data_IF_772357178656
#
_entry.id   IF_772357178656
#
_cell.length_a   1.000
_cell.length_b   1.000
_cell.length_c   1.000
_cell.angle_alpha   90.00
_cell.angle_beta   90.00
_cell.angle_gamma   90.00
#
_symmetry.space_group_name_H-M   'P 1'
#
loop_
_entity.id
_entity.type
_entity.pdbx_description
1 polymer ?
#
# COMPACT_ATOMS: atom_id res chain seq x y z
N UNK A 1 -5.63 9.74 -3.54
CA UNK A 1 -4.11 9.77 -3.43
C UNK A 1 -3.88 8.78 -2.91
N UNK A 2 -3.14 7.36 -3.35
CA UNK A 2 -2.61 6.27 -3.12
C UNK A 2 -1.35 6.25 -4.13
N UNK A 3 -0.77 4.98 -3.81
CA UNK A 3 0.50 4.89 -4.29
C UNK A 3 0.29 3.87 -5.60
N UNK A 4 1.66 4.00 -5.93
CA UNK A 4 1.77 3.14 -7.18
C UNK A 4 3.24 2.61 -7.15
N UNK A 5 3.97 1.56 -8.17
CA UNK A 5 4.91 1.09 -8.51
C UNK A 5 5.75 1.79 -8.05
N UNK A 6 6.08 3.06 -8.16
CA UNK A 6 7.19 4.47 -8.07
C UNK A 6 7.84 4.47 -6.31
N UNK A 7 6.54 3.67 -5.72
CA UNK A 7 6.64 4.12 -4.25
C UNK A 7 8.17 3.21 -3.78
N UNK A 8 8.80 2.11 -4.92
CA UNK A 8 9.75 1.63 -4.15
C UNK A 8 11.05 1.85 -4.98
N UNK A 9 10.69 2.50 -6.34
CA UNK A 9 11.61 3.35 -6.79
C UNK A 9 12.81 4.24 -5.82
N UNK A 10 12.68 5.49 -6.12
CA UNK A 10 12.99 6.20 -5.63
C UNK A 10 13.13 6.96 -4.49
N UNK A 11 13.04 7.30 -3.33
CA UNK A 11 12.77 8.21 -1.97
C UNK A 11 11.99 9.54 -2.63
N UNK A 12 11.14 9.96 -2.22
CA UNK A 12 10.67 11.33 -2.13
C UNK A 12 12.00 12.63 -2.03
N UNK A 13 13.45 12.10 -1.34
CA UNK A 13 14.34 13.30 -1.31
C UNK A 13 15.30 12.96 -1.99
N UNK A 14 15.37 11.90 -3.20
CA UNK A 14 15.72 11.53 -4.39
C UNK A 14 17.23 10.42 -4.03
N UNK A 15 16.71 9.84 -2.47
CA UNK A 15 17.84 8.55 -1.66
C UNK A 15 17.40 7.35 -2.89
N UNK A 16 18.19 6.42 -3.11
CA UNK A 16 17.86 5.00 -3.97
C UNK A 16 16.71 4.42 -2.93
N UNK A 17 15.42 3.97 -3.36
CA UNK A 17 14.58 2.85 -2.46
C UNK A 17 15.05 1.59 -3.05
N UNK A 18 13.80 0.75 -2.60
CA UNK A 18 13.96 -0.53 -2.53
C UNK A 18 14.32 -1.43 -3.47
N UNK A 19 13.74 -0.99 -4.55
CA UNK A 19 14.58 -1.76 -6.16
C UNK A 19 15.70 -1.77 -5.96
N UNK A 20 16.20 -0.30 -6.15
CA UNK A 20 17.72 -0.10 -5.88
C UNK A 20 18.48 -1.29 -5.08
N UNK A 21 17.99 -1.04 -3.97
CA UNK A 21 18.66 -1.96 -2.50
C UNK A 21 18.44 -3.52 -3.19
N UNK A 22 17.60 -4.39 -3.37
CA UNK A 22 17.47 -5.32 -4.00
C UNK A 22 17.82 -5.77 -5.17
N UNK A 23 18.26 -5.41 -5.98
CA UNK A 23 18.90 -5.50 -7.28
C UNK A 23 20.36 -5.29 -7.12
N UNK A 24 20.55 -4.17 -5.94
CA UNK A 24 21.64 -4.80 -5.44
C UNK A 24 22.22 -5.81 -4.89
N UNK A 25 21.11 -6.10 -4.31
CA UNK A 25 22.02 -7.92 -3.66
C UNK A 25 21.49 -9.17 -4.38
N UNK A 26 21.48 -8.61 -5.66
CA UNK A 26 20.91 -9.99 -6.84
C UNK A 26 20.01 -10.55 -6.49
N UNK A 27 19.02 -9.65 -6.67
CA UNK A 27 17.73 -9.94 -6.77
C UNK A 27 16.44 -9.78 -7.61
N UNK A 28 15.77 -10.19 -8.52
CA UNK A 28 15.17 -9.56 -9.73
C UNK A 28 13.98 -9.52 -9.14
N UNK A 29 13.22 -8.14 -9.14
CA UNK A 29 12.02 -7.33 -8.58
C UNK A 29 10.85 -7.36 -9.87
N UNK A 30 10.06 -8.24 -9.20
CA UNK A 30 8.51 -7.45 -10.30
C UNK A 30 7.96 -6.15 -9.57
N UNK A 31 7.65 -5.19 -9.88
CA UNK A 31 7.35 -3.94 -9.56
C UNK A 31 6.00 -3.43 -10.77
N UNK A 32 4.80 -3.51 -9.87
CA UNK A 32 3.76 -3.41 -10.65
C UNK A 32 2.29 -2.15 -10.36
N UNK A 33 1.74 -1.71 -11.13
CA UNK A 33 0.48 -1.02 -10.20
C UNK A 33 -0.10 -1.84 -10.55
N UNK A 34 -1.08 -1.86 -9.39
CA UNK A 34 -2.27 -3.12 -8.89
C UNK A 34 -3.55 -2.52 -10.07
N UNK A 35 -4.34 -3.28 -10.15
CA UNK A 35 -5.18 -3.16 -10.91
C UNK A 35 -6.12 -1.65 -11.00
N UNK A 36 -6.51 -1.15 -11.56
CA UNK A 36 -7.13 0.13 -11.57
C UNK A 36 -6.35 1.82 -10.80
N UNK A 37 -5.17 1.58 -11.18
CA UNK A 37 -3.98 2.03 -10.74
C UNK A 37 -2.94 2.70 -11.55
N UNK A 38 -2.78 3.66 -11.63
CA UNK A 38 -1.77 4.54 -12.48
C UNK A 38 -1.57 3.80 -13.92
N UNK A 39 -0.61 3.00 -14.49
CA UNK A 39 -0.42 2.19 -15.69
C UNK A 39 -1.52 1.09 -15.73
N UNK A 40 -2.21 0.77 -14.78
CA UNK A 40 -3.78 -0.42 -14.81
C UNK A 40 -4.60 0.36 -14.83
N UNK A 41 -4.95 0.90 -16.38
CA UNK A 41 -6.65 2.04 -15.77
C UNK A 41 -7.31 1.22 -15.56
N UNK A 42 -8.24 2.67 -15.05
CA UNK A 42 -9.52 1.93 -14.12
C UNK A 42 -10.60 2.12 -16.07
N UNK A 43 -11.55 1.16 -16.03
CA UNK A 43 -12.86 1.23 -16.09
C UNK A 43 -13.67 2.02 -16.01
N UNK A 44 -14.82 2.90 -16.99
CA UNK A 44 -15.82 3.50 -16.27
C UNK A 44 -16.64 2.75 -15.57
N UNK A 45 -17.72 2.44 -14.89
CA UNK A 45 -18.99 1.35 -14.17
C UNK A 45 -17.99 0.28 -13.24
N UNK A 46 -17.21 0.08 -12.97
CA UNK A 46 -15.95 -0.61 -12.22
C UNK A 46 -16.20 0.21 -11.27
N UNK A 47 -17.07 0.32 -10.15
CA UNK A 47 -16.90 0.95 -8.78
C UNK A 47 -16.83 2.21 -8.52
N UNK A 48 -16.20 2.79 -7.74
CA UNK A 48 -15.84 4.47 -7.58
C UNK A 48 -14.62 4.90 -7.40
N UNK A 49 -13.92 5.72 -7.96
CA UNK A 49 -12.77 6.11 -7.48
C UNK A 49 -12.33 7.30 -7.02
N UNK A 50 -11.91 7.19 -5.74
CA UNK A 50 -11.14 8.55 -4.84
C UNK A 50 -10.25 8.88 -4.33
N UNK A 51 -9.98 9.53 -3.43
CA UNK A 51 -9.02 10.14 -2.70
C UNK A 51 -8.61 10.13 -1.54
N UNK A 52 -7.70 9.91 -0.50
CA UNK A 52 -7.35 10.06 0.84
C UNK A 52 -7.68 11.84 1.55
N UNK A 53 -7.34 12.99 0.64
CA UNK A 53 -7.61 13.97 1.44
C UNK A 53 -6.98 15.24 0.64
N UNK A 54 -7.20 16.15 0.95
CA UNK A 54 -5.98 17.68 1.03
C UNK A 54 -4.33 17.53 1.37
N UNK A 55 -3.91 17.83 0.97
CA UNK A 55 -2.35 17.97 1.63
C UNK A 55 -2.03 17.44 3.03
N UNK A 56 -2.56 19.08 3.69
CA UNK A 56 -3.16 18.62 5.06
C UNK A 56 -3.14 17.42 5.41
N UNK A 57 -4.51 16.73 4.96
CA UNK A 57 -4.76 15.47 5.52
C UNK A 57 -3.87 14.26 5.21
N UNK A 58 -3.25 14.17 4.56
CA UNK A 58 -1.88 13.53 3.83
C UNK A 58 -0.91 13.88 4.59
N UNK A 59 -0.83 14.59 4.75
CA UNK A 59 0.40 14.96 5.66
C UNK A 59 0.53 14.42 7.38
N UNK A 60 -0.73 14.70 8.08
CA UNK A 60 -1.12 14.54 9.09
C UNK A 60 -1.29 12.88 9.41
N UNK A 61 -1.77 11.83 8.68
CA UNK A 61 -1.84 10.70 8.46
C UNK A 61 -0.87 10.46 8.04
N UNK A 62 0.59 10.37 7.29
CA UNK A 62 1.36 9.55 6.65
C UNK A 62 3.04 10.43 6.76
N UNK A 63 3.13 11.08 6.66
CA UNK A 63 4.30 12.21 6.66
C UNK A 63 4.78 12.64 7.66
N UNK A 64 4.16 13.21 8.31
CA UNK A 64 4.02 14.37 9.44
C UNK A 64 3.43 13.71 10.99
N UNK A 65 3.27 12.23 11.25
CA UNK A 65 2.14 12.01 11.93
C UNK A 65 2.89 12.06 13.59
N UNK A 66 4.04 12.34 13.83
CA UNK A 66 4.95 12.61 15.19
C UNK A 66 4.21 14.02 15.57
N UNK A 67 3.67 15.07 14.61
CA UNK A 67 3.45 16.30 15.31
C UNK A 67 2.06 16.67 14.96
N UNK A 68 0.44 15.27 14.52
CA UNK A 68 -0.28 15.69 14.33
C UNK A 68 -1.61 16.04 15.15
N UNK A 69 -0.85 16.27 16.53
CA UNK A 69 -1.60 16.45 17.81
C UNK A 69 -1.63 15.36 18.25
N UNK A 70 -0.78 14.28 18.43
CA UNK A 70 -1.14 13.24 19.69
C UNK A 70 -1.93 12.02 19.40
N UNK A 71 -2.85 12.33 18.31
CA UNK A 71 -3.54 10.92 17.67
C UNK A 71 -3.64 9.50 18.08
N UNK A 72 -1.83 9.51 17.43
CA UNK A 72 -1.64 8.17 18.68
C UNK A 72 -0.53 8.31 19.52
N UNK A 73 -0.07 8.07 20.81
CA UNK A 73 1.31 8.06 21.66
C UNK A 73 2.26 7.72 21.02
N UNK A 74 2.39 6.40 20.46
CA UNK A 74 3.77 6.42 19.83
C UNK A 74 3.72 7.06 18.54
N UNK A 75 3.14 7.71 17.80
CA UNK A 75 3.48 8.43 16.46
C UNK A 75 4.79 9.56 16.38
N UNK A 76 5.22 10.04 17.96
CA UNK A 76 6.24 10.70 18.09
C UNK A 76 7.58 9.50 18.19
N UNK A 77 7.40 8.40 18.30
CA UNK A 77 8.79 7.91 17.32
C UNK A 77 8.92 7.25 15.63
N UNK A 78 8.15 7.96 14.70
CA UNK A 78 7.82 7.90 13.70
C UNK A 78 8.79 9.11 13.11
N UNK A 79 9.94 9.04 13.26
CA UNK A 79 11.52 10.53 13.51
C UNK A 79 12.33 10.39 12.11
N UNK A 80 11.94 9.39 11.15
CA UNK A 80 13.01 9.32 9.85
C UNK A 80 12.03 9.57 8.76
N UNK A 81 11.11 10.50 9.03
CA UNK A 81 10.52 11.19 7.48
C UNK A 81 11.50 12.02 7.14
N UNK A 82 12.06 12.20 5.85
CA UNK A 82 12.80 13.62 5.54
C UNK A 82 12.53 14.79 5.34
N UNK A 83 12.55 15.54 6.04
CA UNK A 83 12.15 17.18 5.78
C UNK A 83 11.26 17.43 7.12
N UNK A 84 10.09 18.46 6.64
CA UNK A 84 8.90 18.35 7.67
C UNK A 84 7.81 17.80 7.35
N UNK A 85 7.86 16.56 6.27
CA UNK A 85 6.61 16.26 5.83
C UNK A 85 5.48 17.13 5.61
N UNK A 86 5.37 18.47 5.98
CA UNK A 86 4.34 19.71 5.56
C UNK A 86 4.10 20.09 3.97
N UNK A 87 2.96 20.52 3.76
CA UNK A 87 3.07 21.29 2.63
C UNK A 87 3.89 22.52 2.72
N UNK A 88 5.01 22.82 1.13
CA UNK A 88 5.89 23.46 1.24
C UNK A 88 7.22 23.29 1.07
N UNK A 89 7.45 21.91 2.14
CA UNK A 89 8.77 21.06 2.08
C UNK A 89 8.78 20.05 0.65
N UNK A 90 9.38 20.37 -0.04
CA UNK A 90 9.71 19.75 -1.18
C UNK A 90 10.17 18.42 -1.05
N UNK A 91 10.43 17.59 -0.45
CA UNK A 91 10.01 16.46 -0.36
C UNK A 91 8.71 15.47 -0.41
N UNK A 92 7.88 16.41 0.49
CA UNK A 92 6.66 15.94 0.98
C UNK A 92 5.82 17.00 -0.09
N UNK A 93 6.20 17.92 -1.42
CA UNK A 93 5.45 17.85 -2.43
C UNK A 93 5.93 16.79 -3.34
N UNK A 94 7.24 16.75 -3.69
CA UNK A 94 7.56 15.51 -4.28
C UNK A 94 6.47 14.31 -3.88
N UNK A 95 6.47 13.38 -2.95
CA UNK A 95 5.61 12.55 -2.49
C UNK A 95 3.92 13.17 -2.58
N UNK A 96 3.77 13.90 -2.13
CA UNK A 96 2.23 14.20 -2.56
C UNK A 96 1.85 14.19 -3.72
N UNK A 97 2.82 14.52 -4.66
CA UNK A 97 2.74 14.57 -6.79
C UNK A 97 2.64 13.22 -7.12
N UNK A 98 3.14 12.08 -6.31
CA UNK A 98 3.10 10.72 -6.78
C UNK A 98 1.87 9.93 -6.26
N UNK A 99 0.89 10.68 -5.82
CA UNK A 99 -0.08 10.07 -5.33
C UNK A 99 -1.14 10.36 -6.11
N UNK A 100 -2.10 9.13 -6.42
CA UNK A 100 -3.03 9.07 -7.53
C UNK A 100 -4.12 8.62 -6.97
N UNK A 101 -5.57 8.30 -8.11
CA UNK A 101 -6.93 8.21 -7.53
C UNK A 101 -6.57 6.95 -7.15
N UNK A 102 -7.77 6.19 -6.45
CA UNK A 102 -8.24 4.46 -6.00
C UNK A 102 -9.28 4.26 -6.03
N UNK A 103 -9.42 2.99 -6.34
CA UNK A 103 -11.13 2.03 -6.18
C UNK A 103 -11.31 1.82 -4.63
N UNK A 104 -12.59 2.89 -3.95
CA UNK A 104 -12.93 3.01 -2.65
C UNK A 104 -13.59 1.65 -2.56
N UNK A 105 -13.98 0.81 -2.84
CA UNK A 105 -14.25 -0.35 -2.78
C UNK A 105 -13.51 -1.62 -2.50
N UNK A 106 -13.50 -2.16 -0.78
CA UNK A 106 -12.24 -2.45 -0.98
C UNK A 106 -12.41 -4.22 -1.24
N UNK A 107 -13.97 -4.47 -1.93
CA UNK A 107 -14.44 -5.80 -2.25
C UNK A 107 -13.77 -6.06 -3.55
N UNK A 108 -14.30 -4.87 -4.35
CA UNK A 108 -13.41 -5.07 -5.84
C UNK A 108 -12.08 -5.04 -5.66
N UNK A 109 -11.22 -4.05 -4.90
CA UNK A 109 -9.94 -4.14 -4.58
C UNK A 109 -9.09 -5.25 -4.50
N UNK A 110 -9.86 -5.96 -3.47
CA UNK A 110 -9.47 -6.80 -3.00
C UNK A 110 -9.09 -8.63 -3.87
N UNK A 111 -10.38 -8.44 -4.57
CA UNK A 111 -10.65 -9.27 -5.54
C UNK A 111 -9.53 -9.23 -6.78
N UNK A 112 -9.86 -8.15 -7.05
CA UNK A 112 -9.19 -7.81 -8.62
C UNK A 112 -7.05 -8.21 -8.58
N UNK A 113 -6.87 -7.86 -7.05
CA UNK A 113 -5.71 -8.05 -6.99
C UNK A 113 -5.42 -9.19 -6.40
N UNK A 114 -6.14 -9.90 -5.94
CA UNK A 114 -6.02 -11.22 -5.75
C UNK A 114 -5.64 -11.88 -6.87
N UNK A 115 -6.31 -11.83 -7.57
CA UNK A 115 -6.87 -12.55 -9.20
C UNK A 115 -5.38 -11.84 -10.13
N UNK A 116 -4.89 -11.19 -10.20
CA UNK A 116 -4.05 -10.41 -10.96
C UNK A 116 -2.70 -10.42 -10.32
N UNK A 117 -2.64 -10.44 -9.18
CA UNK A 117 -0.93 -10.68 -8.34
C UNK A 117 -0.92 -12.69 -8.73
N UNK A 118 -2.39 -13.17 -8.14
CA UNK A 118 -1.41 -14.40 -8.29
C UNK A 118 -1.47 -15.26 -9.95
N UNK A 119 -2.15 -14.38 -10.92
CA UNK A 119 -1.59 -14.53 -12.41
C UNK A 119 -0.04 -14.32 -12.74
N UNK A 120 0.16 -13.22 -11.70
CA UNK A 120 1.75 -13.01 -12.27
C UNK A 120 2.59 -13.75 -11.52
N UNK A 121 2.22 -14.67 -9.82
CA UNK A 121 2.70 -15.92 -9.49
C UNK A 121 2.92 -16.73 -10.15
N UNK A 122 1.83 -16.96 -11.01
CA UNK A 122 1.89 -18.19 -12.14
C UNK A 122 3.15 -18.00 -13.01
N UNK A 123 3.29 -16.81 -13.61
CA UNK A 123 4.22 -16.72 -14.54
C UNK A 123 5.27 -16.47 -13.72
N UNK A 124 5.73 -16.01 -12.11
CA UNK A 124 7.29 -16.10 -11.94
C UNK A 124 7.63 -17.12 -11.36
N UNK A 125 6.78 -17.90 -10.94
CA UNK A 125 7.30 -19.56 -10.20
C UNK A 125 6.94 -18.93 -9.10
N UNK A 126 8.06 -19.70 -7.86
CA UNK A 126 8.47 -19.43 -7.32
C UNK A 126 9.22 -17.94 -6.75
N UNK A 127 8.10 -16.68 -5.53
CA UNK A 127 8.70 -15.84 -5.22
C UNK A 127 8.15 -15.45 -3.61
N UNK A 128 8.80 -14.54 -3.51
CA UNK A 128 8.21 -13.83 -2.27
C UNK A 128 7.95 -12.33 -2.18
N UNK A 129 6.75 -12.59 -1.62
CA UNK A 129 5.73 -11.32 -2.08
C UNK A 129 5.68 -9.82 -1.00
N UNK A 130 6.13 -9.07 -1.25
CA UNK A 130 6.18 -7.47 -0.11
C UNK A 130 4.77 -6.47 -0.53
N UNK A 131 4.25 -6.55 0.26
CA UNK A 131 2.74 -5.74 0.50
C UNK A 131 3.23 -4.22 1.25
N UNK A 132 2.46 -3.81 1.06
CA UNK A 132 2.34 -2.51 2.10
C UNK A 132 1.05 -2.16 2.02
N UNK A 133 0.38 -1.36 3.48
CA UNK A 133 -1.01 -0.77 3.74
C UNK A 133 -2.25 -1.55 3.44
N UNK A 134 -2.59 -0.36 2.67
CA UNK A 134 -4.39 -1.70 1.65
C UNK A 134 -3.81 -2.81 0.57
N UNK A 135 -2.39 -3.13 0.69
CA UNK A 135 -2.45 -4.04 -0.21
C UNK A 135 -2.05 -5.67 0.86
N UNK A 136 -2.26 -5.25 2.00
CA UNK A 136 -1.67 -6.21 2.89
C UNK A 136 -2.74 -7.46 2.87
N UNK A 137 -4.25 -6.93 2.47
CA UNK A 137 -5.38 -8.40 2.35
C UNK A 137 -4.73 -8.96 0.90
N UNK A 138 -4.34 -8.24 -0.08
CA UNK A 138 -4.22 -8.37 -0.84
C UNK A 138 -2.70 -9.86 -1.08
N UNK A 139 -1.52 -9.61 -0.31
CA UNK A 139 -0.57 -10.60 -0.20
C UNK A 139 -0.93 -11.64 0.53
N UNK A 140 -2.31 -11.70 0.99
CA UNK A 140 -2.28 -12.87 2.32
C UNK A 140 -3.34 -14.13 1.48
N UNK A 141 -4.40 -13.09 0.44
CA UNK A 141 -5.15 -14.16 -0.39
C UNK A 141 -4.42 -14.33 -1.92
N UNK A 142 -3.12 -13.63 -2.00
CA UNK A 142 -2.05 -14.16 -3.41
C UNK A 142 -1.60 -15.48 -2.64
N UNK A 143 -1.09 -15.43 -1.43
CA UNK A 143 -0.42 -16.47 -0.54
C UNK A 143 -1.24 -17.49 -0.57
N UNK A 144 -2.55 -17.50 -0.07
CA UNK A 144 -3.88 -18.52 -0.03
C UNK A 144 -3.94 -18.84 -1.70
N UNK A 145 -3.87 -18.93 -2.66
CA UNK A 145 -3.88 -18.58 -3.55
C UNK A 145 -3.48 -19.51 -4.37
N UNK A 146 -1.84 -19.79 -4.25
CA UNK A 146 -0.49 -19.95 -4.55
C UNK A 146 0.32 -20.27 -3.08
N UNK A 147 -0.72 -21.73 -2.70
CA UNK A 147 0.64 -21.54 -1.10
C UNK A 147 1.94 -22.44 -2.24
N UNK A 148 1.72 -23.40 -2.81
CA UNK A 148 3.21 -23.96 -3.55
C UNK A 148 4.17 -22.93 -4.38
N UNK A 149 3.84 -21.66 -4.58
CA UNK A 149 4.63 -20.86 -4.90
C UNK A 149 4.93 -19.56 -4.62
N UNK A 150 4.24 -19.12 -3.27
CA UNK A 150 4.47 -18.31 -2.67
C UNK A 150 5.34 -18.17 -1.17
N UNK A 151 6.89 -18.89 -1.28
CA UNK A 151 7.82 -19.04 -0.23
C UNK A 151 7.51 -17.87 0.97
N UNK A 152 7.21 -16.73 1.03
CA UNK A 152 6.74 -16.02 2.14
C UNK A 152 6.46 -14.57 1.56
N UNK A 153 5.70 -13.93 2.82
CA UNK A 153 5.11 -12.72 2.66
C UNK A 153 5.58 -11.63 3.79
N UNK A 154 5.90 -10.43 3.10
CA UNK A 154 6.22 -9.11 4.02
C UNK A 154 5.41 -8.16 4.13
N UNK A 155 4.81 -7.73 4.71
CA UNK A 155 4.22 -7.12 5.35
C UNK A 155 4.44 -5.49 6.07
N UNK A 156 4.51 -4.97 5.30
CA UNK A 156 4.26 -3.53 5.60
C UNK A 156 3.05 -2.60 6.02
N UNK A 157 3.59 -2.28 7.76
CA UNK A 157 2.32 -1.66 7.76
C UNK A 157 0.65 -2.29 7.87
N UNK A 158 0.29 -3.48 7.21
CA UNK A 158 -0.81 -3.69 6.59
C UNK A 158 -1.72 -3.17 7.27
N UNK A 159 -3.22 -2.67 6.63
CA UNK A 159 -3.88 -2.54 6.91
C UNK A 159 -4.49 -3.43 7.86
N UNK A 160 -5.12 -2.85 9.14
CA UNK A 160 -5.36 -3.75 10.04
C UNK A 160 -6.15 -2.38 11.73
N UNK A 161 -5.99 -3.00 12.59
CA UNK A 161 -6.25 -4.23 13.41
C UNK A 161 -7.49 -5.01 12.52
N UNK A 162 -7.33 -6.50 12.53
CA UNK A 162 -8.65 -7.26 12.28
C UNK A 162 -9.48 -7.12 13.18
N UNK A 163 -10.66 -6.61 12.76
CA UNK A 163 -11.82 -7.28 13.46
C UNK A 163 -11.77 -6.48 14.72
N UNK A 164 -11.04 -4.55 14.92
CA UNK A 164 -11.23 -3.75 15.27
C UNK A 164 -12.01 -2.44 14.72
N UNK A 165 -11.84 -1.79 14.85
CA UNK A 165 -12.68 -0.30 14.23
C UNK A 165 -11.00 0.42 13.89
N UNK A 166 -11.34 1.25 12.41
CA UNK A 166 -9.25 1.69 11.89
C UNK A 166 -9.67 2.98 11.53
N UNK A 167 -9.78 3.87 13.03
CA UNK A 167 -9.42 5.28 13.01
C UNK A 167 -7.76 5.47 12.32
N UNK A 168 -7.79 6.22 11.23
CA UNK A 168 -8.32 7.39 10.60
C UNK A 168 -10.17 6.96 9.37
N UNK A 169 -9.64 5.51 9.16
CA UNK A 169 -10.05 5.58 7.96
C UNK A 169 -11.59 4.91 8.16
N UNK A 170 -11.48 4.16 9.40
CA UNK A 170 -12.66 3.84 9.23
C UNK A 170 -13.31 3.33 10.79
N UNK A 171 -14.69 3.75 11.60
CA UNK A 171 -15.48 3.36 12.43
C UNK A 171 -16.10 1.81 12.63
N UNK A 172 -15.67 0.80 11.94
CA UNK A 172 -16.47 -0.46 11.86
C UNK A 172 -15.56 -1.28 12.01
N UNK A 173 -15.38 -2.72 12.10
CA UNK A 173 -15.04 -3.57 12.13
C UNK A 173 -13.93 -3.30 10.97
N UNK A 174 -12.74 -4.15 10.47
CA UNK A 174 -11.96 -4.49 9.96
C UNK A 174 -12.50 -5.76 9.35
N UNK A 175 -12.28 -6.17 7.71
CA UNK A 175 -11.80 -7.37 7.46
C UNK A 175 -12.99 -8.47 8.20
N UNK A 176 -13.78 -9.75 7.23
CA UNK A 176 -14.85 -10.18 7.14
C UNK A 176 -14.22 -11.59 7.71
N UNK A 177 -12.64 -11.81 7.32
CA UNK A 177 -12.59 -12.87 7.08
C UNK A 177 -10.80 -12.87 8.41
N UNK A 178 -10.75 -11.99 9.03
CA UNK A 178 -9.63 -11.91 10.29
C UNK A 178 -8.68 -10.59 9.34
N UNK A 179 -8.30 -11.71 8.09
CA UNK A 179 -6.80 -10.85 7.57
C UNK A 179 -7.25 -10.23 6.43
N UNK A 180 -8.26 -10.28 6.07
CA UNK A 180 -8.83 -10.37 4.36
C UNK A 180 -10.58 -9.94 4.40
N UNK A 181 -10.76 -8.75 3.38
CA UNK A 181 -12.63 -8.40 3.41
C UNK A 181 -13.04 -9.82 2.98
N UNK A 182 -12.27 -10.85 2.22
CA UNK A 182 -12.63 -12.13 1.13
C UNK A 182 -12.42 -12.98 2.15
N UNK A 183 -12.79 -14.83 1.62
CA UNK A 183 -12.73 -15.35 2.13
C UNK A 183 -11.08 -16.18 1.52
N UNK A 184 -10.67 -16.83 2.70
CA UNK A 184 -9.26 -17.43 2.30
C UNK A 184 -10.05 -18.88 2.59
N UNK A 185 -8.98 -19.85 1.48
CA UNK A 185 -10.02 -20.80 1.24
C UNK A 185 -8.87 -22.10 1.30
#
# INVERSE_FOLDING_TARGET
MAQTGTNFLDAPDGRPGWASYFISKGHTIYLSDQPERGRSFWFSGQGSMGYIGSPNSVSDIFTDVANNGNQWPQAKLHTQWPGTGRIGDSTFDAFYRSQVQFQTDNLISEEQNAQAYSALVDLVGDCYITSHSQAGAYGWRVGDMRPDLVKGIVQLEPSGPPFTFRPPFGNDPAFAFGLTDLEIG
#
